data_IF_284700846782
#
_entry.id   IF_284700846782
#
_cell.length_a   1.000
_cell.length_b   1.000
_cell.length_c   1.000
_cell.angle_alpha   90.00
_cell.angle_beta   90.00
_cell.angle_gamma   90.00
#
_symmetry.space_group_name_H-M   'P 1'
#
loop_
_entity.id
_entity.type
_entity.pdbx_description
1 polymer ?
#
# COMPACT_ATOMS: atom_id res chain seq x y z
N UNK A 1 25.39 -49.36 -42.44
CA UNK A 1 26.18 -48.42 -42.18
C UNK A 1 26.01 -47.59 -40.58
N UNK A 2 27.21 -47.11 -40.25
CA UNK A 2 27.20 -46.95 -38.81
C UNK A 2 26.13 -45.89 -38.45
N UNK A 3 25.86 -45.83 -37.18
CA UNK A 3 26.01 -45.12 -36.09
C UNK A 3 25.89 -43.86 -35.91
N UNK A 4 26.18 -43.15 -34.75
CA UNK A 4 25.25 -42.36 -34.25
C UNK A 4 24.93 -40.87 -33.17
N UNK A 5 24.00 -40.61 -32.59
CA UNK A 5 23.86 -40.18 -31.14
C UNK A 5 24.07 -38.71 -30.70
N UNK A 6 23.96 -38.06 -29.60
CA UNK A 6 24.61 -37.02 -28.39
C UNK A 6 23.60 -35.73 -28.39
N UNK A 7 22.69 -35.40 -27.88
CA UNK A 7 22.33 -35.53 -26.00
C UNK A 7 24.12 -34.55 -25.68
N UNK A 8 23.00 -33.55 -24.61
CA UNK A 8 24.25 -32.90 -23.69
C UNK A 8 24.39 -31.24 -24.31
N UNK A 9 24.45 -30.29 -23.82
CA UNK A 9 24.50 -30.04 -21.95
C UNK A 9 23.89 -28.96 -21.70
N UNK A 10 23.68 -28.73 -20.10
CA UNK A 10 23.38 -26.82 -19.29
C UNK A 10 24.99 -26.12 -19.66
N UNK A 11 24.79 -25.11 -20.07
CA UNK A 11 25.64 -23.62 -19.78
C UNK A 11 25.41 -22.77 -18.03
N UNK A 12 25.88 -23.52 -17.60
CA UNK A 12 26.19 -22.07 -16.38
C UNK A 12 27.35 -21.60 -16.74
N UNK A 13 27.49 -20.50 -16.01
CA UNK A 13 28.82 -19.47 -15.58
C UNK A 13 28.34 -18.64 -14.58
N UNK A 14 29.04 -18.88 -13.36
CA UNK A 14 29.72 -18.16 -12.42
C UNK A 14 31.16 -18.44 -12.84
N UNK A 15 32.45 -17.30 -12.34
CA UNK A 15 32.76 -16.88 -11.48
C UNK A 15 34.09 -16.14 -12.10
N UNK A 16 34.71 -15.32 -11.14
CA UNK A 16 36.04 -14.97 -11.39
C UNK A 16 36.93 -14.39 -11.99
N UNK A 17 37.44 -13.31 -11.83
CA UNK A 17 37.94 -12.58 -11.00
C UNK A 17 39.64 -11.69 -10.86
N UNK A 18 39.90 -10.20 -10.80
CA UNK A 18 40.95 -9.66 -9.85
C UNK A 18 42.42 -9.66 -10.72
N UNK A 19 43.14 -8.62 -10.77
CA UNK A 19 44.16 -8.46 -10.26
C UNK A 19 44.48 -6.67 -10.80
N UNK A 20 45.03 -6.17 -9.57
CA UNK A 20 45.17 -4.45 -9.95
C UNK A 20 46.49 -3.79 -9.57
N UNK A 21 46.73 -2.96 -10.05
CA UNK A 21 48.08 -2.08 -9.98
C UNK A 21 47.68 -0.43 -10.05
N UNK A 22 47.91 -0.12 -9.66
CA UNK A 22 48.15 1.70 -8.74
C UNK A 22 48.75 2.22 -9.95
N UNK A 23 48.66 3.73 -9.90
CA UNK A 23 49.61 4.91 -9.74
C UNK A 23 48.67 5.88 -9.46
N UNK A 24 49.07 7.13 -8.39
CA UNK A 24 48.67 8.10 -8.72
C UNK A 24 49.66 9.38 -8.97
N UNK A 25 49.31 10.60 -9.26
CA UNK A 25 49.25 11.54 -8.68
C UNK A 25 48.88 12.75 -9.49
N UNK A 26 47.85 13.62 -8.56
CA UNK A 26 48.10 15.45 -9.08
C UNK A 26 47.60 15.66 -9.96
N UNK A 27 46.11 16.39 -9.75
CA UNK A 27 45.55 17.87 -10.11
C UNK A 27 45.72 18.56 -11.52
N UNK A 28 44.97 18.93 -12.37
CA UNK A 28 44.78 20.42 -12.65
C UNK A 28 43.32 20.41 -13.17
N UNK A 29 42.95 21.40 -12.90
CA UNK A 29 41.76 22.02 -13.17
C UNK A 29 41.38 22.82 -14.10
N UNK A 30 40.28 22.58 -15.49
CA UNK A 30 39.97 22.99 -16.41
C UNK A 30 39.06 22.70 -17.00
N UNK A 31 37.88 23.83 -16.76
CA UNK A 31 36.68 23.57 -17.31
C UNK A 31 36.76 24.06 -19.21
N UNK A 32 35.82 23.35 -19.63
CA UNK A 32 35.80 23.70 -21.06
C UNK A 32 34.51 22.07 -21.48
N UNK A 33 32.88 22.30 -21.78
CA UNK A 33 32.27 22.88 -22.25
C UNK A 33 31.86 22.38 -23.89
N UNK A 34 30.48 21.09 -22.93
CA UNK A 34 29.72 20.77 -24.13
C UNK A 34 28.45 20.80 -23.74
N UNK A 35 27.97 22.08 -24.35
CA UNK A 35 26.39 22.70 -24.03
C UNK A 35 25.53 20.95 -24.32
N UNK A 36 24.54 20.94 -23.31
CA UNK A 36 23.13 20.14 -23.18
C UNK A 36 21.91 21.05 -24.10
N UNK A 37 20.83 21.10 -25.21
CA UNK A 37 19.86 21.66 -24.93
C UNK A 37 18.71 21.44 -24.53
N UNK A 38 18.66 22.78 -23.90
CA UNK A 38 17.74 23.46 -22.70
C UNK A 38 16.60 22.52 -23.09
N UNK A 39 16.12 21.72 -21.94
CA UNK A 39 14.73 21.40 -21.81
C UNK A 39 14.04 22.62 -21.22
N UNK A 40 12.81 23.28 -21.75
CA UNK A 40 11.87 24.30 -21.23
C UNK A 40 11.26 23.16 -19.51
N UNK A 41 12.03 23.92 -18.59
CA UNK A 41 11.54 23.31 -17.51
C UNK A 41 9.52 23.97 -17.56
N UNK A 42 9.04 22.43 -17.42
CA UNK A 42 7.65 23.09 -17.10
C UNK A 42 7.32 23.61 -15.54
N UNK A 43 6.44 24.61 -15.55
CA UNK A 43 6.11 25.58 -14.16
C UNK A 43 6.29 24.39 -12.90
N UNK A 44 6.77 25.06 -11.68
CA UNK A 44 6.26 24.89 -10.55
C UNK A 44 4.79 24.48 -9.97
N UNK A 45 4.54 23.08 -10.13
CA UNK A 45 3.72 22.46 -9.51
C UNK A 45 4.71 22.17 -8.06
N UNK A 46 4.23 23.44 -7.45
CA UNK A 46 4.27 22.89 -5.52
C UNK A 46 3.41 21.87 -5.15
N UNK A 47 4.14 20.62 -4.81
CA UNK A 47 4.13 19.70 -4.75
C UNK A 47 4.07 19.65 -2.71
N UNK A 48 3.24 19.81 -1.82
CA UNK A 48 3.01 19.83 -0.62
C UNK A 48 4.57 19.38 -0.10
N UNK A 49 5.69 20.57 -0.23
CA UNK A 49 6.79 20.28 1.31
C UNK A 49 6.03 19.49 2.61
N UNK A 50 6.54 18.17 2.83
CA UNK A 50 6.61 17.29 4.18
C UNK A 50 7.13 18.44 5.36
N UNK A 51 5.81 18.64 6.29
CA UNK A 51 5.81 19.34 7.27
C UNK A 51 6.83 18.75 8.54
N UNK A 52 8.14 19.60 9.03
CA UNK A 52 9.25 18.83 9.47
C UNK A 52 9.90 17.64 9.33
N UNK A 53 10.69 17.28 9.92
CA UNK A 53 11.67 16.66 10.16
C UNK A 53 11.01 15.15 9.51
N UNK A 54 11.94 14.80 8.50
CA UNK A 54 11.76 13.15 7.67
C UNK A 54 12.55 12.22 8.59
N UNK A 55 13.85 12.65 9.42
CA UNK A 55 14.71 11.90 10.21
C UNK A 55 14.24 10.60 10.91
N UNK A 56 14.20 8.84 10.93
CA UNK A 56 13.85 8.25 10.95
C UNK A 56 12.56 7.25 10.77
N UNK A 57 11.79 7.90 9.84
CA UNK A 57 11.15 7.35 8.95
C UNK A 57 11.92 6.21 8.00
N UNK A 58 11.62 4.83 8.17
CA UNK A 58 12.16 3.63 7.21
C UNK A 58 13.28 2.89 8.05
N UNK A 59 13.53 3.45 9.29
CA UNK A 59 14.53 2.70 10.18
C UNK A 59 13.96 1.21 10.60
N UNK A 60 14.87 0.31 10.64
CA UNK A 60 14.37 -0.27 11.50
C UNK A 60 13.79 -0.50 13.09
N UNK A 61 13.60 -1.52 13.63
CA UNK A 61 13.19 -1.30 15.35
C UNK A 61 14.38 -1.84 15.69
N UNK A 62 14.26 -1.14 16.96
CA UNK A 62 15.76 -1.39 17.98
C UNK A 62 15.94 -3.16 17.90
N UNK A 63 16.48 -3.76 17.41
CA UNK A 63 16.86 -5.32 17.32
C UNK A 63 18.03 -5.23 17.38
N UNK A 64 18.50 -6.85 17.41
CA UNK A 64 19.32 -7.97 17.79
C UNK A 64 19.98 -7.77 16.52
N UNK A 65 21.56 -8.04 16.42
CA UNK A 65 22.48 -7.62 14.81
C UNK A 65 21.58 -9.13 14.01
N UNK A 66 21.43 -10.09 14.31
CA UNK A 66 20.83 -10.95 13.70
C UNK A 66 19.79 -10.20 12.73
N UNK A 67 18.78 -10.18 14.00
CA UNK A 67 17.04 -9.86 13.43
C UNK A 67 17.63 -8.54 12.12
N UNK A 68 18.63 -7.70 12.68
CA UNK A 68 18.91 -6.58 11.78
C UNK A 68 19.38 -6.73 10.21
N UNK A 69 20.17 -8.03 10.33
CA UNK A 69 20.70 -8.49 8.98
C UNK A 69 19.99 -9.33 8.40
N UNK A 70 18.97 -9.53 8.91
CA UNK A 70 17.58 -10.27 8.26
C UNK A 70 16.49 -9.05 8.16
N UNK A 71 16.40 -8.28 8.17
CA UNK A 71 15.78 -6.87 7.99
C UNK A 71 16.26 -6.22 7.06
N UNK A 72 17.67 -6.30 6.50
CA UNK A 72 18.15 -5.75 5.82
C UNK A 72 18.14 -6.25 4.30
N UNK A 73 18.47 -7.97 4.87
CA UNK A 73 18.01 -8.60 3.51
C UNK A 73 16.87 -8.64 2.81
N UNK A 74 15.59 -8.41 3.87
CA UNK A 74 14.54 -8.17 3.41
C UNK A 74 14.14 -7.10 2.92
N UNK A 75 15.39 -6.10 3.18
CA UNK A 75 14.60 -4.48 2.60
C UNK A 75 15.48 -4.38 1.44
N UNK A 76 16.51 -5.28 0.60
CA UNK A 76 17.15 -5.79 -0.38
C UNK A 76 16.20 -6.16 -1.44
N UNK A 77 15.64 -7.27 -0.83
CA UNK A 77 14.35 -7.97 -1.54
C UNK A 77 13.42 -7.18 -1.68
N UNK A 78 12.87 -6.23 -1.36
CA UNK A 78 11.90 -5.07 -1.50
C UNK A 78 12.23 -4.35 -2.17
N UNK A 79 12.99 -3.60 -2.74
CA UNK A 79 13.80 -2.78 -3.94
C UNK A 79 13.96 -2.91 -5.01
N UNK A 80 14.24 -4.74 -4.91
CA UNK A 80 14.90 -5.88 -6.15
C UNK A 80 13.53 -5.17 -7.54
N UNK A 81 14.51 -5.12 -8.38
CA UNK A 81 13.09 -4.98 -9.62
C UNK A 81 13.63 -6.10 -10.50
N UNK A 82 12.21 -6.96 -10.25
CA UNK A 82 11.62 -8.23 -11.60
C UNK A 82 11.87 -8.21 -12.53
N UNK A 83 12.25 -9.13 -13.13
CA UNK A 83 12.95 -9.47 -14.51
C UNK A 83 12.23 -9.79 -15.52
N UNK A 84 11.04 -9.36 -15.49
CA UNK A 84 9.67 -9.34 -16.42
C UNK A 84 10.16 -8.66 -17.84
N UNK A 85 9.62 -9.78 -18.96
CA UNK A 85 9.52 -9.47 -19.77
C UNK A 85 8.74 -8.21 -20.14
N UNK A 86 7.49 -8.30 -19.74
CA UNK A 86 6.80 -7.05 -19.95
C UNK A 86 5.71 -6.85 -18.80
N UNK A 87 5.35 -6.24 -18.02
CA UNK A 87 4.46 -6.06 -16.48
C UNK A 87 2.91 -5.85 -17.01
N UNK A 88 2.93 -6.52 -18.58
CA UNK A 88 1.49 -6.60 -18.91
C UNK A 88 0.46 -5.56 -18.76
N UNK A 89 -0.66 -5.75 -18.49
CA UNK A 89 -1.91 -4.33 -18.40
C UNK A 89 -2.43 -4.11 -17.63
N UNK A 90 -1.89 -5.30 -16.36
CA UNK A 90 -2.65 -5.40 -14.91
C UNK A 90 -1.46 -5.64 -13.56
N UNK A 91 -0.51 -5.40 -14.10
CA UNK A 91 0.60 -5.32 -12.68
C UNK A 91 0.78 -3.85 -12.86
N UNK A 92 0.85 -2.97 -11.06
CA UNK A 92 1.36 -1.88 -11.05
C UNK A 92 2.75 -1.22 -11.31
N UNK A 93 3.48 -2.14 -10.67
CA UNK A 93 5.37 -1.82 -11.00
C UNK A 93 5.69 -3.43 -10.62
N UNK A 94 7.11 -3.61 -11.39
CA UNK A 94 8.02 -4.80 -11.10
C UNK A 94 8.50 -4.69 -9.72
N UNK A 95 8.39 -3.62 -8.74
CA UNK A 95 9.01 -3.75 -7.20
C UNK A 95 8.02 -2.95 -6.14
N UNK A 96 8.38 -3.89 -4.99
CA UNK A 96 7.42 -2.86 -4.11
C UNK A 96 7.41 -1.98 -3.51
N UNK A 97 9.15 -1.52 -3.96
CA UNK A 97 9.41 0.13 -3.49
C UNK A 97 8.73 0.82 -4.51
N UNK A 98 8.19 0.51 -5.34
CA UNK A 98 8.15 1.92 -6.16
C UNK A 98 6.17 2.23 -5.96
N UNK A 99 5.47 1.93 -4.96
CA UNK A 99 4.45 2.12 -4.68
C UNK A 99 4.63 2.50 -2.95
N UNK A 100 5.86 1.79 -2.52
CA UNK A 100 5.98 1.76 -0.86
C UNK A 100 7.20 2.67 -0.60
N UNK A 101 7.23 4.38 -1.21
CA UNK A 101 8.31 4.68 -0.64
C UNK A 101 8.29 5.96 0.08
N UNK A 102 7.11 6.74 0.21
CA UNK A 102 7.00 7.50 0.60
C UNK A 102 6.85 8.15 2.13
N UNK A 103 7.49 8.84 3.10
CA UNK A 103 8.78 9.65 2.45
C UNK A 103 9.85 8.98 2.45
N UNK A 104 10.03 7.59 2.89
CA UNK A 104 11.00 6.72 2.88
C UNK A 104 10.40 5.03 2.59
N UNK A 105 11.40 4.43 3.02
CA UNK A 105 10.76 3.15 2.01
C UNK A 105 10.09 2.34 3.12
N UNK A 106 9.09 1.50 2.25
CA UNK A 106 7.89 1.13 2.95
C UNK A 106 6.52 2.34 3.73
N UNK A 107 7.42 3.39 2.69
CA UNK A 107 5.82 4.14 2.80
C UNK A 107 4.84 4.55 2.19
N UNK A 108 4.09 5.02 1.97
CA UNK A 108 3.18 5.18 0.73
C UNK A 108 3.04 5.76 -0.07
N UNK A 109 2.55 5.12 -1.40
CA UNK A 109 2.82 5.95 -2.65
C UNK A 109 2.56 6.85 -2.68
N UNK A 110 2.75 8.13 -3.93
CA UNK A 110 2.53 9.35 -4.13
C UNK A 110 1.44 9.58 -5.36
N UNK A 111 1.51 8.54 -6.11
CA UNK A 111 -0.07 8.08 -6.63
C UNK A 111 -1.05 6.98 -6.83
N UNK A 112 -2.14 7.19 -7.59
CA UNK A 112 -3.02 5.96 -7.24
C UNK A 112 -2.24 4.62 -7.94
N UNK A 113 -2.13 3.65 -7.55
CA UNK A 113 -1.70 2.50 -7.72
C UNK A 113 -2.57 1.18 -8.19
N UNK A 114 -3.86 1.59 -7.66
CA UNK A 114 -4.64 -0.21 -7.94
C UNK A 114 -6.20 0.48 -8.41
N UNK A 115 -6.53 0.00 -9.42
CA UNK A 115 -7.82 0.43 -9.74
C UNK A 115 -9.14 -0.93 -9.40
N UNK A 116 -9.87 -0.58 -9.14
CA UNK A 116 -11.39 -1.72 -8.40
C UNK A 116 -12.20 -0.89 -9.65
N UNK A 117 -12.64 -2.24 -10.14
CA UNK A 117 -14.16 -1.95 -10.75
C UNK A 117 -15.31 -3.03 -9.85
N UNK A 118 -16.66 -1.97 -9.96
CA UNK A 118 -17.44 -3.36 -9.68
C UNK A 118 -18.70 -3.27 -10.51
N UNK A 119 -18.95 -4.30 -11.00
CA UNK A 119 -20.47 -4.40 -11.13
C UNK A 119 -21.36 -4.68 -10.17
N UNK A 120 -21.71 -3.73 -10.02
CA UNK A 120 -22.90 -3.54 -8.89
C UNK A 120 -24.29 -4.26 -9.59
N UNK A 121 -24.51 -5.47 -10.29
CA UNK A 121 -25.76 -5.99 -10.81
C UNK A 121 -25.55 -7.50 -10.74
N UNK A 122 -24.38 -7.65 -10.84
CA UNK A 122 -24.14 -9.28 -10.74
C UNK A 122 -23.45 -10.18 -9.72
N UNK A 123 -23.72 -10.94 -9.04
CA UNK A 123 -22.52 -11.24 -7.88
C UNK A 123 -21.00 -11.68 -8.77
N UNK A 124 -20.28 -11.38 -8.57
CA UNK A 124 -19.22 -11.44 -9.51
C UNK A 124 -17.93 -11.42 -8.85
N UNK A 125 -16.22 -11.91 -9.06
CA UNK A 125 -15.40 -11.90 -8.64
C UNK A 125 -14.96 -10.05 -8.54
N UNK A 126 -14.52 -9.69 -7.48
CA UNK A 126 -13.93 -8.41 -7.48
C UNK A 126 -12.88 -8.59 -8.69
N UNK A 127 -12.93 -7.54 -9.53
CA UNK A 127 -11.94 -7.24 -10.73
C UNK A 127 -11.05 -6.37 -10.17
N UNK A 128 -9.17 -6.18 -9.61
CA UNK A 128 -8.34 -5.59 -9.04
C UNK A 128 -7.70 -5.19 -10.69
N UNK A 129 -7.53 -3.90 -11.30
CA UNK A 129 -6.64 -4.19 -12.15
C UNK A 129 -5.72 -2.99 -11.62
N UNK A 130 -4.48 -3.18 -12.36
CA UNK A 130 -3.20 -2.26 -12.14
C UNK A 130 -3.84 -0.82 -12.70
N UNK A 131 -3.91 0.22 -11.87
CA UNK A 131 -3.98 1.62 -12.43
C UNK A 131 -2.67 1.47 -13.11
N UNK A 132 -2.25 2.63 -14.30
CA UNK A 132 -1.28 3.37 -14.69
C UNK A 132 -1.24 3.77 -13.23
N UNK A 133 0.23 4.37 -13.21
CA UNK A 133 0.06 5.50 -12.14
C UNK A 133 -0.70 6.77 -12.83
N UNK A 134 -1.82 6.54 -12.28
CA UNK A 134 -3.51 7.02 -12.78
C UNK A 134 -3.47 8.21 -11.82
N UNK A 135 -2.84 9.86 -12.75
CA UNK A 135 -3.53 10.71 -12.71
C UNK A 135 -4.60 10.89 -13.38
N UNK A 136 -5.64 11.06 -14.03
CA UNK A 136 -6.39 11.07 -14.57
C UNK A 136 -6.43 12.40 -15.02
N UNK A 137 -6.41 12.75 -15.94
CA UNK A 137 -6.46 13.72 -17.28
C UNK A 137 -7.94 14.14 -16.84
N UNK A 138 -8.14 15.55 -16.03
CA UNK A 138 -9.27 16.29 -16.09
C UNK A 138 -10.22 16.39 -14.92
N UNK A 139 -11.21 17.18 -15.15
CA UNK A 139 -11.95 17.60 -13.55
C UNK A 139 -12.56 16.20 -13.31
N UNK A 140 -11.78 15.64 -11.72
CA UNK A 140 -12.85 14.80 -11.03
C UNK A 140 -14.27 15.38 -10.44
N UNK A 141 -15.16 14.62 -10.06
CA UNK A 141 -15.89 14.86 -9.15
C UNK A 141 -16.72 13.92 -7.97
N UNK A 142 -16.95 13.59 -6.93
CA UNK A 142 -17.52 12.90 -6.24
C UNK A 142 -18.59 13.72 -5.17
N UNK A 143 -19.90 13.39 -5.56
CA UNK A 143 -21.23 14.06 -4.90
C UNK A 143 -21.14 15.08 -5.43
N UNK A 144 -20.84 15.50 -6.66
CA UNK A 144 -21.26 16.79 -7.32
C UNK A 144 -20.17 17.84 -7.19
N UNK A 145 -18.95 17.48 -6.12
CA UNK A 145 -17.50 18.27 -5.48
C UNK A 145 -16.78 18.24 -6.87
N UNK A 146 -16.35 18.93 -7.16
CA UNK A 146 -14.79 18.98 -8.33
C UNK A 146 -13.57 18.88 -6.78
N UNK A 147 -12.95 17.82 -7.44
CA UNK A 147 -11.59 17.76 -6.59
C UNK A 147 -10.51 17.49 -7.29
N UNK A 148 -10.20 17.47 -8.56
CA UNK A 148 -8.69 17.67 -9.46
C UNK A 148 -9.45 18.58 -10.42
N UNK A 149 -9.37 19.85 -10.45
CA UNK A 149 -10.02 20.72 -11.66
C UNK A 149 -9.01 20.67 -12.30
N UNK A 150 -7.66 20.17 -12.86
CA UNK A 150 -6.30 20.15 -13.85
C UNK A 150 -6.51 18.94 -14.28
N UNK A 151 -6.93 17.86 -13.29
CA UNK A 151 -6.01 16.37 -13.22
C UNK A 151 -4.95 16.57 -13.15
N UNK A 152 -4.09 15.49 -13.30
CA UNK A 152 -2.28 15.32 -12.82
C UNK A 152 -2.52 14.21 -13.65
N UNK A 153 -0.58 14.48 -14.04
CA UNK A 153 0.13 13.67 -15.02
C UNK A 153 0.42 12.50 -14.66
N UNK A 154 0.91 11.35 -15.16
CA UNK A 154 1.99 10.17 -14.60
C UNK A 154 2.93 9.51 -15.74
N UNK A 155 3.83 9.24 -15.82
CA UNK A 155 4.31 8.22 -17.01
C UNK A 155 4.39 6.90 -17.09
N UNK A 156 3.52 6.05 -17.65
CA UNK A 156 3.13 5.02 -17.39
C UNK A 156 4.42 3.97 -17.59
N UNK A 157 4.31 2.98 -17.14
CA UNK A 157 5.43 1.79 -17.46
C UNK A 157 4.59 0.88 -18.58
N UNK A 158 4.79 1.49 -19.78
CA UNK A 158 4.63 1.15 -20.98
C UNK A 158 2.39 0.93 -21.48
N UNK A 159 2.24 0.80 -22.06
CA UNK A 159 0.33 1.01 -22.44
C UNK A 159 -0.29 0.24 -21.73
N UNK A 160 -1.25 0.27 -20.72
CA UNK A 160 -1.42 -0.18 -19.42
C UNK A 160 -3.20 -0.17 -20.06
N UNK A 161 -3.78 -1.11 -20.04
CA UNK A 161 -5.28 -1.13 -20.40
C UNK A 161 -6.42 0.36 -19.59
N UNK A 162 -6.07 0.75 -18.65
CA UNK A 162 -6.70 2.28 -17.70
C UNK A 162 -6.07 3.57 -18.42
N UNK A 163 -4.91 3.47 -19.76
CA UNK A 163 -4.67 4.85 -20.52
C UNK A 163 -5.31 4.89 -21.42
N UNK A 164 -6.10 5.94 -21.93
CA UNK A 164 -6.97 6.13 -22.76
C UNK A 164 -6.44 6.53 -24.14
N UNK A 165 -5.01 6.99 -24.19
CA UNK A 165 -4.41 6.86 -25.20
C UNK A 165 -3.45 5.80 -26.15
N UNK A 166 -4.37 5.06 -25.59
CA UNK A 166 -2.85 3.66 -25.64
C UNK A 166 -3.36 2.77 -26.65
N UNK A 167 -3.09 2.42 -27.53
CA UNK A 167 -3.18 0.89 -28.49
C UNK A 167 -3.06 -0.27 -27.85
N UNK A 168 -5.00 -0.64 -27.41
CA UNK A 168 -4.60 -1.89 -26.62
C UNK A 168 -4.66 -3.32 -27.41
N UNK A 169 -3.94 -4.24 -27.29
CA UNK A 169 -4.06 -5.30 -27.09
C UNK A 169 -5.00 -6.12 -27.50
N UNK A 170 -5.31 -6.97 -28.28
CA UNK A 170 -6.74 -8.11 -28.67
C UNK A 170 -6.80 -8.60 -26.96
N UNK A 171 -5.87 -9.40 -26.22
CA UNK A 171 -6.27 -9.53 -24.78
C UNK A 171 -6.89 -8.43 -23.93
N UNK A 172 -6.48 -6.94 -23.60
CA UNK A 172 -6.69 -5.93 -23.25
C UNK A 172 -7.87 -6.03 -23.74
N UNK A 173 -8.60 -5.69 -24.81
CA UNK A 173 -9.63 -5.70 -25.24
C UNK A 173 -10.66 -7.16 -24.84
N UNK A 174 -10.52 -8.15 -24.89
CA UNK A 174 -10.93 -9.17 -24.23
C UNK A 174 -11.62 -8.87 -22.91
N UNK A 175 -10.34 -8.55 -21.90
CA UNK A 175 -10.58 -7.95 -20.56
C UNK A 175 -11.01 -6.91 -20.32
N UNK A 176 -11.24 -5.85 -21.33
CA UNK A 176 -12.53 -4.63 -21.16
C UNK A 176 -13.84 -4.74 -21.29
N UNK A 177 -14.12 -5.98 -22.70
CA UNK A 177 -15.21 -7.13 -22.79
C UNK A 177 -15.91 -7.69 -21.40
N UNK A 178 -14.59 -8.74 -20.93
CA UNK A 178 -15.13 -9.46 -19.70
C UNK A 178 -15.66 -8.60 -18.78
N UNK A 179 -14.59 -7.78 -18.22
CA UNK A 179 -14.94 -6.79 -16.82
C UNK A 179 -15.87 -5.91 -16.55
N UNK A 180 -16.02 -5.43 -18.33
CA UNK A 180 -16.84 -3.98 -18.21
C UNK A 180 -16.39 -2.55 -18.03
N UNK A 181 -14.95 -2.82 -18.10
CA UNK A 181 -14.22 -1.93 -17.96
C UNK A 181 -14.01 -0.74 -18.87
N UNK A 182 -13.92 0.94 -18.78
CA UNK A 182 -13.54 1.45 -19.57
C UNK A 182 -12.63 2.57 -18.94
N UNK A 183 -11.61 3.31 -19.58
CA UNK A 183 -10.54 4.22 -19.01
C UNK A 183 -11.90 5.97 -18.90
N UNK A 184 -13.06 5.70 -19.76
CA UNK A 184 -13.98 6.48 -18.80
C UNK A 184 -15.01 6.45 -18.16
N UNK A 185 -14.49 5.00 -17.25
CA UNK A 185 -15.71 5.30 -15.94
C UNK A 185 -15.85 6.24 -14.94
N UNK A 186 -17.15 6.59 -14.52
CA UNK A 186 -16.97 7.62 -13.19
C UNK A 186 -16.12 6.69 -12.06
N UNK A 187 -15.64 7.55 -10.50
CA UNK A 187 -15.00 7.24 -9.40
C UNK A 187 -16.57 6.86 -9.05
N UNK A 188 -16.70 5.77 -8.63
CA UNK A 188 -17.65 5.52 -7.06
C UNK A 188 -18.19 6.14 -6.63
N UNK A 189 -19.74 6.28 -6.41
CA UNK A 189 -20.13 7.01 -5.28
C UNK A 189 -20.91 6.15 -4.63
N UNK A 190 -20.85 5.66 -3.77
CA UNK A 190 -21.74 4.93 -3.07
C UNK A 190 -22.90 5.27 -2.51
N UNK A 191 -23.39 6.45 -2.63
CA UNK A 191 -24.72 7.29 -2.28
C UNK A 191 -25.70 7.83 -3.43
N UNK A 192 -25.03 7.51 -4.61
CA UNK A 192 -25.66 7.82 -5.69
C UNK A 192 -26.90 6.65 -6.14
N UNK A 193 -27.75 7.46 -6.92
CA UNK A 193 -28.74 6.49 -7.64
C UNK A 193 -27.79 6.28 -8.63
N UNK A 194 -27.22 6.39 -9.45
CA UNK A 194 -26.79 5.53 -10.85
C UNK A 194 -26.07 4.25 -10.06
N UNK A 195 -25.03 4.71 -8.94
CA UNK A 195 -24.80 3.54 -8.05
C UNK A 195 -25.62 2.52 -7.42
N UNK A 196 -26.60 2.85 -6.83
CA UNK A 196 -27.69 1.90 -6.74
C UNK A 196 -28.44 1.31 -7.55
N UNK A 197 -28.42 1.77 -8.97
CA UNK A 197 -28.40 0.99 -10.63
C UNK A 197 -28.17 0.40 -10.41
N UNK A 198 -26.58 0.05 -10.07
CA UNK A 198 -26.06 -0.44 -10.51
C UNK A 198 -25.11 -0.64 -12.02
N UNK A 199 -24.63 0.65 -11.97
CA UNK A 199 -24.02 1.50 -13.12
C UNK A 199 -22.14 0.52 -13.16
N UNK A 200 -21.69 0.51 -13.94
CA UNK A 200 -20.52 0.45 -13.79
C UNK A 200 -19.85 1.49 -13.00
N UNK A 201 -18.49 1.71 -12.40
CA UNK A 201 -17.44 2.73 -11.39
C UNK A 201 -16.81 2.44 -11.14
N UNK A 202 -15.58 3.21 -10.84
CA UNK A 202 -14.26 2.58 -10.40
C UNK A 202 -13.72 3.11 -9.15
N UNK A 203 -12.91 2.66 -8.79
CA UNK A 203 -11.96 2.75 -7.61
C UNK A 203 -10.94 3.30 -7.11
N UNK A 204 -10.49 3.98 -7.19
CA UNK A 204 -8.66 4.33 -6.52
C UNK A 204 -8.32 4.17 -5.62
N UNK A 205 -7.32 3.93 -5.73
CA UNK A 205 -5.94 3.30 -4.24
C UNK A 205 -4.71 3.80 -4.30
N UNK A 206 -4.32 4.42 -3.18
CA UNK A 206 -3.21 4.46 -3.04
C UNK A 206 -2.41 3.60 -2.20
N UNK A 207 -1.03 3.41 -2.22
CA UNK A 207 -0.42 2.17 -1.28
C UNK A 207 -0.64 2.93 0.03
N UNK A 208 -0.92 2.01 1.30
CA UNK A 208 -0.76 1.89 2.47
C UNK A 208 0.80 1.82 2.81
N UNK A 209 1.21 3.12 3.59
CA UNK A 209 2.19 3.02 4.40
C UNK A 209 2.70 1.76 5.02
N UNK A 210 3.72 1.04 5.38
CA UNK A 210 3.59 -0.18 6.17
C UNK A 210 4.84 0.06 7.52
N UNK A 211 5.22 1.35 7.93
CA UNK A 211 5.02 1.42 9.05
C UNK A 211 4.96 1.11 9.93
N UNK A 212 5.79 0.67 10.97
CA UNK A 212 5.22 0.06 12.20
C UNK A 212 4.17 -1.17 12.51
N UNK A 213 4.30 -1.79 11.04
CA UNK A 213 3.13 -3.15 10.64
C UNK A 213 3.41 -4.49 11.60
N UNK A 214 4.86 -4.45 11.96
CA UNK A 214 5.21 -5.56 12.69
C UNK A 214 4.53 -4.90 14.01
N UNK A 215 4.70 -3.95 14.79
CA UNK A 215 3.76 -4.03 15.70
C UNK A 215 2.07 -4.16 16.22
N UNK A 216 1.80 -3.98 14.49
CA UNK A 216 0.14 -4.05 14.09
C UNK A 216 -0.27 -5.68 14.18
N UNK A 217 0.62 -6.25 13.62
CA UNK A 217 0.29 -8.01 13.25
C UNK A 217 0.85 -8.58 14.94
N UNK A 218 1.44 -7.84 15.62
CA UNK A 218 1.74 -8.11 17.04
C UNK A 218 0.55 -8.10 18.05
N UNK A 219 -0.56 -7.21 17.60
CA UNK A 219 -1.85 -7.07 18.34
C UNK A 219 -2.44 -8.20 18.19
N UNK A 220 -3.66 -8.56 19.87
CA UNK A 220 -4.47 -9.74 19.92
C UNK A 220 -5.75 -9.71 18.92
N UNK A 221 -5.87 -10.59 18.48
CA UNK A 221 -7.90 -10.76 18.08
C UNK A 221 -8.61 -9.97 19.15
N UNK A 222 -8.20 -10.44 20.03
CA UNK A 222 -9.23 -9.78 21.04
C UNK A 222 -9.14 -8.58 21.67
N UNK A 223 -7.80 -7.62 21.55
CA UNK A 223 -7.90 -6.65 21.68
C UNK A 223 -8.23 -5.41 20.61
N UNK A 224 -8.65 -5.72 19.32
CA UNK A 224 -9.82 -5.10 18.52
C UNK A 224 -11.24 -5.92 18.95
N UNK A 225 -11.71 -6.60 19.22
CA UNK A 225 -13.00 -6.73 19.70
C UNK A 225 -13.00 -5.76 20.96
N UNK A 226 -12.15 -5.96 21.93
CA UNK A 226 -12.26 -4.82 22.91
C UNK A 226 -12.47 -3.24 22.90
N UNK A 227 -11.46 -3.06 21.42
CA UNK A 227 -12.22 -1.61 21.31
C UNK A 227 -13.18 -1.72 20.64
N UNK A 228 -13.89 -2.19 19.84
CA UNK A 228 -15.28 -1.90 19.27
C UNK A 228 -16.20 -2.07 20.21
N UNK A 229 -16.27 -3.09 21.42
CA UNK A 229 -16.92 -3.22 22.52
C UNK A 229 -17.14 -1.68 23.05
N UNK A 230 -15.82 -1.14 23.48
CA UNK A 230 -15.86 0.06 24.23
C UNK A 230 -16.45 1.02 23.25
N UNK A 231 -16.16 1.34 22.16
CA UNK A 231 -17.17 2.41 21.37
C UNK A 231 -18.25 2.71 21.78
N UNK A 232 -18.83 3.66 21.79
CA UNK A 232 -20.17 4.32 21.54
C UNK A 232 -21.02 3.97 20.38
N UNK A 233 -22.17 2.96 20.69
CA UNK A 233 -22.89 2.62 19.25
C UNK A 233 -23.06 3.34 18.19
N UNK A 234 -22.93 4.62 18.07
CA UNK A 234 -22.76 5.31 16.55
C UNK A 234 -21.11 5.62 16.00
N UNK A 235 -20.28 5.32 16.77
CA UNK A 235 -18.79 5.36 16.30
C UNK A 235 -18.43 3.83 16.50
N UNK A 236 -19.13 2.91 16.67
CA UNK A 236 -18.54 1.60 16.28
C UNK A 236 -18.00 0.82 15.55
N UNK A 237 -16.64 0.56 15.14
CA UNK A 237 -16.33 0.03 13.95
C UNK A 237 -16.61 -1.21 13.87
N UNK A 238 -16.50 -2.54 13.08
CA UNK A 238 -16.62 -3.76 12.95
C UNK A 238 -15.98 -4.28 12.60
N UNK A 239 -15.38 -5.26 13.81
CA UNK A 239 -14.15 -6.18 13.45
C UNK A 239 -14.02 -7.32 12.25
N UNK A 240 -13.39 -7.47 11.05
CA UNK A 240 -13.58 -8.14 9.81
C UNK A 240 -12.78 -9.62 10.61
N UNK A 241 -13.37 -10.26 10.40
CA UNK A 241 -12.75 -12.01 10.24
C UNK A 241 -12.48 -12.28 8.89
N UNK A 242 -10.73 -13.21 8.42
CA UNK A 242 -10.95 -13.58 7.06
C UNK A 242 -10.20 -14.83 8.04
N UNK A 243 -10.80 -15.77 6.61
CA UNK A 243 -9.98 -17.07 6.93
C UNK A 243 -8.39 -17.25 5.79
N UNK A 244 -6.76 -17.30 6.82
CA UNK A 244 -6.08 -16.85 5.87
C UNK A 244 -5.25 -18.20 6.43
N UNK A 245 -4.53 -18.62 5.53
CA UNK A 245 -3.42 -19.67 5.92
C UNK A 245 -4.16 -20.62 6.83
N UNK A 246 -5.17 -21.06 6.94
CA UNK A 246 -5.75 -22.18 7.38
C UNK A 246 -6.45 -21.36 8.73
N UNK A 247 -6.50 -20.64 9.54
CA UNK A 247 -7.10 -20.24 10.53
C UNK A 247 -7.86 -18.62 10.21
N UNK A 248 -9.02 -18.76 11.11
CA UNK A 248 -9.96 -17.61 10.87
C UNK A 248 -8.80 -16.29 12.40
N UNK A 249 -9.07 -15.20 11.41
CA UNK A 249 -8.68 -14.05 12.29
C UNK A 249 -8.62 -13.02 11.97
N UNK A 250 -8.78 -11.66 13.11
CA UNK A 250 -9.08 -10.70 12.91
C UNK A 250 -8.55 -9.37 11.75
N UNK A 251 -8.75 -8.88 10.72
CA UNK A 251 -8.51 -8.72 9.21
C UNK A 251 -7.96 -7.22 10.09
N UNK A 252 -6.55 -6.19 9.52
CA UNK A 252 -6.31 -5.40 9.75
C UNK A 252 -5.13 -4.84 8.81
N UNK A 253 -5.08 -5.33 7.96
CA UNK A 253 -4.59 -4.88 6.64
C UNK A 253 -5.05 -4.43 5.63
N UNK A 254 -4.60 -3.50 4.63
CA UNK A 254 -5.56 -2.86 3.24
C UNK A 254 -6.21 -1.89 3.79
N UNK A 255 -7.29 -1.44 2.43
CA UNK A 255 -8.25 -0.37 3.03
C UNK A 255 -9.63 -0.86 3.15
N UNK A 256 -9.84 -2.12 3.07
CA UNK A 256 -10.97 -2.75 3.63
C UNK A 256 -11.10 -4.09 4.62
N UNK A 257 -9.78 -4.23 5.49
CA UNK A 257 -9.29 -4.84 6.27
C UNK A 257 -9.59 -6.50 5.49
N UNK A 258 -9.38 -6.39 4.71
CA UNK A 258 -8.83 -7.63 3.24
C UNK A 258 -7.91 -8.59 3.72
N UNK A 259 -7.14 -8.80 4.53
CA UNK A 259 -5.77 -9.30 5.19
C UNK A 259 -5.62 -9.27 6.85
N UNK A 260 -5.41 -10.21 7.52
CA UNK A 260 -5.19 -10.26 9.03
C UNK A 260 -3.62 -10.43 8.91
N UNK A 261 -2.61 -10.91 7.82
CA UNK A 261 -1.08 -11.18 8.15
C UNK A 261 -0.13 -10.65 6.88
N UNK A 262 1.07 -9.97 7.79
CA UNK A 262 1.93 -9.25 6.84
C UNK A 262 2.30 -10.43 5.61
N UNK A 263 2.09 -11.81 5.78
CA UNK A 263 2.46 -12.61 4.93
C UNK A 263 1.42 -12.84 3.62
N UNK A 264 -0.10 -13.10 3.78
CA UNK A 264 -0.91 -13.24 3.57
C UNK A 264 -0.57 -11.62 2.69
N UNK A 265 -0.39 -10.19 3.42
CA UNK A 265 -0.10 -8.59 2.63
C UNK A 265 0.18 -8.87 1.48
N UNK A 266 1.66 -9.18 2.11
CA UNK A 266 2.95 -8.99 0.96
C UNK A 266 2.66 -10.45 -0.30
N UNK A 267 2.10 -11.84 -0.33
CA UNK A 267 1.97 -12.47 -1.02
C UNK A 267 0.55 -12.11 -1.64
N UNK A 268 -0.44 -11.50 -1.12
CA UNK A 268 -2.01 -11.42 -2.11
C UNK A 268 -1.16 -9.97 -2.99
N UNK A 269 -0.23 -9.34 -2.50
CA UNK A 269 -0.05 -8.12 -3.48
C UNK A 269 1.28 -8.45 -4.51
N UNK A 270 2.13 -9.70 -4.52
CA UNK A 270 3.26 -10.08 -5.38
C UNK A 270 2.72 -10.71 -6.74
N UNK A 271 1.38 -11.51 -6.06
CA UNK A 271 0.33 -12.27 -7.21
C UNK A 271 -0.24 -10.87 -7.92
N UNK A 272 -0.63 -9.77 -7.32
CA UNK A 272 -2.18 -9.46 -7.73
C UNK A 272 -1.67 -7.93 -8.24
N UNK A 273 -0.27 -7.26 -7.96
CA UNK A 273 0.40 -5.74 -7.93
C UNK A 273 1.45 -5.89 -8.75
N UNK A 274 2.47 -7.48 -8.55
CA UNK A 274 3.68 -7.10 -9.57
C UNK A 274 3.38 -8.61 -10.78
N UNK A 275 2.64 -9.14 -10.17
CA UNK A 275 2.30 -10.55 -11.11
C UNK A 275 3.57 -11.94 -10.82
N UNK A 276 3.76 -11.95 -9.62
CA UNK A 276 4.84 -12.62 -9.54
C UNK A 276 4.02 -13.95 -8.60
N UNK A 277 3.48 -15.36 -8.78
CA UNK A 277 3.09 -16.49 -8.24
C UNK A 277 3.79 -16.85 -7.30
N UNK A 278 3.50 -17.38 -5.57
CA UNK A 278 4.37 -17.72 -4.52
C UNK A 278 3.76 -19.08 -3.87
N UNK A 279 4.41 -19.34 -2.95
CA UNK A 279 4.03 -20.70 -2.58
C UNK A 279 2.80 -20.41 -1.61
N UNK A 280 2.71 -19.24 -1.16
CA UNK A 280 0.67 -19.34 -0.51
C UNK A 280 0.07 -19.07 -1.86
N UNK A 281 0.44 -18.13 -2.55
CA UNK A 281 -0.57 -18.31 -4.22
C UNK A 281 0.17 -18.63 -5.42
N UNK A 282 0.19 -19.90 -5.39
CA UNK A 282 0.64 -20.75 -6.54
C UNK A 282 0.69 -20.38 -8.03
N UNK A 283 -0.90 -19.80 -8.21
CA UNK A 283 -1.92 -19.83 -9.52
C UNK A 283 -1.49 -18.53 -9.88
N UNK A 284 -1.34 -18.38 -10.81
CA UNK A 284 -0.61 -17.44 -11.87
C UNK A 284 -2.05 -16.11 -12.05
N UNK A 285 -1.95 -15.37 -12.50
CA UNK A 285 -2.91 -14.40 -12.71
C UNK A 285 -3.03 -13.73 -13.89
N UNK A 286 -4.13 -14.60 -14.35
CA UNK A 286 -4.49 -13.82 -15.73
C UNK A 286 -4.03 -13.21 -17.19
N UNK A 287 -4.74 -13.15 -18.39
CA UNK A 287 -3.67 -13.57 -19.69
C UNK A 287 -3.63 -12.83 -20.84
N UNK A 288 -2.83 -11.68 -20.26
CA UNK A 288 -2.97 -10.14 -21.27
C UNK A 288 -1.50 -9.64 -21.32
N UNK A 289 -0.49 -10.50 -20.27
CA UNK A 289 0.96 -9.49 -20.13
C UNK A 289 1.51 -10.03 -21.72
N UNK A 290 0.70 -10.96 -22.33
CA UNK A 290 2.16 -11.69 -23.60
C UNK A 290 1.49 -11.57 -25.02
N UNK A 291 0.37 -10.77 -25.17
CA UNK A 291 -0.49 -10.98 -26.15
C UNK A 291 -0.58 -12.36 -26.71
N UNK A 292 -1.32 -13.36 -25.98
CA UNK A 292 -1.49 -14.46 -26.10
C UNK A 292 -3.17 -14.89 -26.00
N UNK A 293 -4.03 -14.92 -26.89
CA UNK A 293 -5.22 -15.32 -27.24
C UNK A 293 -5.04 -16.87 -26.50
N UNK A 294 -5.02 -17.29 -25.51
CA UNK A 294 -5.59 -18.75 -25.23
C UNK A 294 -5.28 -19.04 -23.25
N UNK A 295 -6.00 -19.47 -22.39
CA UNK A 295 -5.71 -19.88 -20.88
C UNK A 295 -4.37 -19.81 -20.34
N UNK A 296 -3.97 -19.11 -19.54
CA UNK A 296 -3.10 -19.00 -18.69
C UNK A 296 -1.77 -18.08 -19.53
N UNK A 297 -1.25 -16.74 -19.26
CA UNK A 297 -0.05 -15.91 -19.41
C UNK A 297 1.17 -16.44 -18.23
N UNK A 298 1.78 -17.30 -18.14
CA UNK A 298 2.85 -17.39 -17.27
C UNK A 298 4.39 -16.69 -17.66
N UNK A 299 5.19 -16.69 -16.88
CA UNK A 299 6.45 -16.64 -17.13
C UNK A 299 6.93 -18.06 -17.93
N UNK A 300 6.41 -19.34 -17.50
CA UNK A 300 6.58 -20.62 -17.82
C UNK A 300 4.55 -21.62 -17.87
N UNK A 301 3.99 -22.01 -18.77
CA UNK A 301 3.10 -22.88 -19.06
C UNK A 301 2.59 -23.33 -17.81
N UNK A 302 3.46 -23.75 -17.06
CA UNK A 302 2.50 -24.46 -15.58
C UNK A 302 2.46 -23.44 -14.62
N UNK A 303 1.12 -24.05 -13.99
CA UNK A 303 0.63 -23.39 -11.94
C UNK A 303 1.56 -23.70 -11.50
N UNK A 304 2.94 -23.08 -11.14
CA UNK A 304 4.14 -23.12 -10.04
C UNK A 304 4.73 -21.42 -9.58
N UNK A 305 4.73 -21.84 -8.23
CA UNK A 305 5.20 -20.50 -7.71
C UNK A 305 6.37 -19.97 -8.69
N UNK A 306 6.42 -18.73 -9.11
CA UNK A 306 7.68 -18.37 -9.16
C UNK A 306 8.82 -17.77 -8.77
N UNK A 307 8.20 -17.17 -7.27
CA UNK A 307 8.97 -17.07 -5.88
C UNK A 307 9.49 -18.29 -5.75
N UNK A 308 10.25 -18.73 -5.19
CA UNK A 308 10.81 -19.95 -5.12
C UNK A 308 11.73 -20.31 -3.93
N UNK A 309 11.83 -20.75 -3.01
CA UNK A 309 12.78 -21.21 -1.70
C UNK A 309 13.95 -20.86 -2.13
N UNK A 310 15.19 -20.13 -1.56
CA UNK A 310 16.43 -20.04 -1.62
C UNK A 310 17.02 -21.13 -0.98
N UNK A 311 18.38 -20.93 -0.72
CA UNK A 311 19.07 -22.39 0.07
C UNK A 311 19.16 -22.13 1.36
N UNK A 312 18.51 -20.56 2.09
CA UNK A 312 18.21 -20.53 3.25
C UNK A 312 16.50 -21.19 3.79
N UNK A 313 15.72 -21.73 2.67
CA UNK A 313 14.69 -22.02 2.94
C UNK A 313 13.52 -20.69 2.68
N UNK A 314 13.62 -19.58 2.40
CA UNK A 314 13.25 -18.53 2.22
C UNK A 314 12.59 -17.75 0.79
N UNK A 315 11.82 -17.64 0.87
CA UNK A 315 10.88 -16.73 -0.47
C UNK A 315 10.90 -15.66 -0.52
N UNK A 316 10.80 -14.97 -1.36
CA UNK A 316 10.86 -13.43 -1.64
C UNK A 316 9.83 -13.09 -0.57
N UNK A 317 8.67 -13.29 -0.65
CA UNK A 317 7.51 -13.26 0.68
C UNK A 317 7.89 -13.02 1.70
N UNK A 318 8.59 -14.21 1.94
CA UNK A 318 9.28 -13.88 3.30
C UNK A 318 10.15 -13.21 3.77
N UNK A 319 11.07 -12.84 2.80
CA UNK A 319 12.61 -11.63 2.64
C UNK A 319 11.27 -10.50 2.88
N UNK A 320 10.42 -9.68 2.08
CA UNK A 320 9.46 -9.02 2.61
C UNK A 320 8.56 -8.81 3.78
N UNK A 321 8.16 -9.90 4.53
CA UNK A 321 7.74 -10.06 5.69
C UNK A 321 8.51 -10.14 7.10
N UNK A 322 9.90 -10.11 6.50
CA UNK A 322 11.12 -10.19 7.79
C UNK A 322 11.43 -8.24 7.19
N UNK A 323 11.34 -7.41 6.23
CA UNK A 323 11.32 -6.11 5.99
C UNK A 323 10.15 -5.71 6.91
N UNK A 324 9.14 -5.58 6.99
CA UNK A 324 7.85 -5.17 6.98
C UNK A 324 7.99 -5.89 8.71
N UNK A 325 8.06 -6.52 9.39
CA UNK A 325 8.32 -6.94 10.72
C UNK A 325 9.16 -5.97 11.50
N UNK A 326 10.18 -5.83 10.78
CA UNK A 326 11.29 -5.04 11.42
C UNK A 326 11.12 -3.64 11.29
N UNK A 327 10.17 -3.27 10.72
CA UNK A 327 10.18 -1.21 10.10
C UNK A 327 9.73 -0.99 11.00
N UNK A 328 10.41 0.36 11.39
CA UNK A 328 10.06 0.99 13.03
C UNK A 328 8.42 1.85 12.58
N UNK A 329 8.09 2.29 13.21
CA UNK A 329 6.80 3.17 13.33
C UNK A 329 7.37 4.63 13.10
N UNK A 330 6.67 5.53 12.36
CA UNK A 330 7.41 6.96 12.23
C UNK A 330 7.53 7.54 13.68
N UNK A 331 8.63 8.22 14.23
CA UNK A 331 9.10 8.91 14.84
C UNK A 331 8.19 10.34 15.04
N UNK A 332 7.61 10.22 16.83
CA UNK A 332 6.67 11.76 17.06
C UNK A 332 8.05 13.25 17.30
N UNK A 333 7.07 14.11 16.60
CA UNK A 333 8.30 15.46 16.75
C UNK A 333 7.82 16.13 18.21
N UNK A 334 8.34 16.66 19.41
CA UNK A 334 7.73 17.69 20.00
C UNK A 334 6.73 18.28 20.29
N UNK A 335 5.84 18.09 20.79
CA UNK A 335 4.89 19.26 21.13
C UNK A 335 4.93 20.22 21.23
N UNK A 336 4.57 21.32 20.90
CA UNK A 336 4.36 23.18 21.17
C UNK A 336 3.13 23.01 22.54
N UNK A 337 2.84 24.12 23.08
CA UNK A 337 1.66 24.24 23.96
C UNK A 337 0.38 24.33 22.79
N UNK A 338 0.51 24.85 21.65
CA UNK A 338 -0.37 24.63 20.57
C UNK A 338 -0.81 23.01 19.86
N UNK A 339 -0.17 22.60 20.02
CA UNK A 339 0.32 21.29 19.37
C UNK A 339 -0.76 20.11 20.46
N UNK A 340 -0.16 20.49 22.06
CA UNK A 340 -0.83 19.47 23.32
C UNK A 340 -2.16 20.18 23.53
N UNK A 341 -2.26 21.59 23.48
CA UNK A 341 -3.90 22.27 23.42
C UNK A 341 -4.87 21.51 22.06
N UNK A 342 -4.25 20.79 20.80
CA UNK A 342 -4.49 20.48 19.52
C UNK A 342 -4.96 18.91 19.92
N UNK A 343 -4.08 18.07 20.55
CA UNK A 343 -4.18 17.13 21.00
C UNK A 343 -5.52 16.46 21.63
N UNK A 344 -5.61 17.74 22.90
CA UNK A 344 -6.96 17.75 23.99
C UNK A 344 -8.25 17.90 23.11
N UNK A 345 -8.20 18.97 21.81
CA UNK A 345 -8.91 18.72 20.89
C UNK A 345 -9.76 17.72 20.08
N UNK A 346 -8.08 17.42 19.75
CA UNK A 346 -8.77 16.39 18.94
C UNK A 346 -9.92 15.22 19.65
N UNK A 347 -9.46 14.76 20.72
CA UNK A 347 -10.15 14.28 21.90
C UNK A 347 -11.39 14.56 21.48
N UNK A 348 -11.96 15.77 22.25
CA UNK A 348 -12.52 16.25 22.83
C UNK A 348 -13.99 16.52 21.27
N UNK A 349 -13.17 16.64 20.06
CA UNK A 349 -14.33 16.78 19.07
C UNK A 349 -14.78 15.18 18.53
N UNK A 350 -14.58 14.25 19.25
CA UNK A 350 -14.45 13.16 19.08
C UNK A 350 -13.72 12.38 17.68
N UNK A 351 -12.68 12.60 17.13
CA UNK A 351 -11.49 11.99 16.88
C UNK A 351 -11.12 10.69 17.07
N UNK A 352 -10.85 11.22 18.40
CA UNK A 352 -10.26 9.80 19.16
C UNK A 352 -11.36 8.46 19.22
N UNK A 353 -12.58 8.61 18.91
CA UNK A 353 -13.18 7.34 18.77
C UNK A 353 -13.10 6.27 18.02
N UNK A 354 -12.43 6.58 17.07
CA UNK A 354 -12.30 5.51 15.56
C UNK A 354 -10.22 5.73 15.55
N UNK A 355 -9.46 6.78 15.52
CA UNK A 355 -8.49 7.26 16.05
C UNK A 355 -7.81 7.09 17.24
N UNK A 356 -8.01 6.09 17.57
CA UNK A 356 -7.53 5.41 18.97
C UNK A 356 -6.41 5.94 19.13
N UNK A 357 -5.93 6.77 20.03
CA UNK A 357 -4.30 7.04 20.38
C UNK A 357 -3.46 6.07 20.80
N UNK A 358 -3.67 5.48 21.52
CA UNK A 358 -2.71 4.04 21.66
C UNK A 358 -3.44 2.14 22.14
N UNK A 359 -2.48 1.69 21.55
CA UNK A 359 -2.92 0.40 21.55
C UNK A 359 -1.78 -0.33 22.07
N UNK A 360 -1.65 -1.82 22.62
CA UNK A 360 -0.64 -2.33 23.60
C UNK A 360 -0.82 -3.79 22.66
N UNK A 361 0.44 -3.77 22.12
CA UNK A 361 0.80 -5.83 21.58
C UNK A 361 0.86 -6.81 22.28
N UNK A 362 0.53 -7.37 22.29
CA UNK A 362 0.46 -8.54 22.84
C UNK A 362 1.78 -9.16 23.98
N UNK A 363 1.24 -10.33 24.85
CA UNK A 363 2.07 -10.43 25.66
C UNK A 363 3.04 -11.44 24.87
N UNK A 364 2.62 -12.37 23.91
CA UNK A 364 3.16 -13.52 23.28
C UNK A 364 2.65 -13.50 21.87
N UNK A 365 3.48 -12.43 20.65
CA UNK A 365 2.85 -12.31 20.04
C UNK A 365 3.39 -13.58 19.11
N UNK A 366 4.39 -14.33 18.76
CA UNK A 366 4.70 -15.23 18.35
C UNK A 366 3.78 -16.56 18.44
N UNK A 367 2.57 -16.49 19.70
CA UNK A 367 1.59 -18.01 19.93
C UNK A 367 0.54 -17.36 18.86
N UNK A 368 0.54 -16.77 17.74
CA UNK A 368 -0.56 -16.40 16.59
C UNK A 368 0.30 -15.97 15.54
N UNK A 369 1.29 -15.08 15.86
CA UNK A 369 2.09 -14.45 13.90
C UNK A 369 2.28 -16.13 13.43
N UNK A 370 1.92 -15.99 11.64
CA UNK A 370 2.37 -17.06 11.54
C UNK A 370 4.01 -16.91 11.07
N UNK A 371 4.32 -18.14 10.80
CA UNK A 371 5.90 -17.98 10.54
C UNK A 371 5.71 -17.52 9.08
N UNK A 372 6.98 -17.81 8.39
CA UNK A 372 7.29 -17.32 7.29
C UNK A 372 6.96 -18.31 5.80
N UNK A 373 6.72 -18.65 5.35
CA UNK A 373 6.97 -19.47 3.83
C UNK A 373 7.55 -20.39 4.24
N UNK A 374 9.29 -20.40 4.29
CA UNK A 374 10.21 -21.00 4.79
C UNK A 374 9.43 -22.25 6.27
N UNK A 375 9.04 -22.04 6.48
CA UNK A 375 8.08 -22.26 8.29
C UNK A 375 9.11 -21.37 9.20
N UNK A 376 9.95 -20.69 8.64
CA UNK A 376 10.88 -19.29 10.07
C UNK A 376 9.97 -18.84 10.88
N UNK A 377 9.57 -18.91 12.49
CA UNK A 377 8.93 -18.70 12.90
C UNK A 377 9.27 -16.95 13.69
N UNK A 378 9.01 -16.45 14.21
CA UNK A 378 9.21 -15.01 14.84
C UNK A 378 10.52 -15.31 15.81
N UNK A 379 11.85 -14.75 15.10
CA UNK A 379 12.73 -14.68 16.44
C UNK A 379 12.45 -14.67 18.10
N UNK A 380 13.21 -15.26 18.74
CA UNK A 380 12.95 -15.15 20.41
C UNK A 380 13.09 -13.37 20.25
N UNK A 381 14.42 -12.99 20.11
CA UNK A 381 14.67 -11.54 19.98
C UNK A 381 13.55 -10.47 19.59
N UNK A 382 13.36 -10.52 18.39
CA UNK A 382 12.06 -9.75 17.59
C UNK A 382 10.71 -9.94 18.00
N UNK A 383 10.41 -11.46 18.68
CA UNK A 383 9.29 -11.73 19.55
C UNK A 383 9.16 -10.69 20.93
N UNK A 384 10.65 -10.58 21.18
CA UNK A 384 10.88 -9.72 22.78
C UNK A 384 10.59 -8.24 22.51
N UNK A 385 11.04 -7.69 21.29
CA UNK A 385 11.06 -6.50 20.62
C UNK A 385 9.53 -5.90 20.65
N UNK A 386 8.85 -6.58 19.73
CA UNK A 386 7.34 -6.70 19.92
C UNK A 386 6.28 -6.55 20.68
N UNK A 387 6.85 -8.24 21.77
CA UNK A 387 5.76 -7.91 22.66
C UNK A 387 5.33 -6.92 23.69
N UNK A 388 4.47 -6.77 24.60
CA UNK A 388 4.05 -5.78 25.58
C UNK A 388 4.11 -4.42 25.29
N UNK A 389 3.97 -3.98 24.40
CA UNK A 389 4.84 -2.78 23.67
C UNK A 389 3.35 -1.95 23.75
N UNK A 390 3.26 -0.54 24.27
CA UNK A 390 2.42 0.43 24.01
C UNK A 390 2.98 1.49 22.79
N UNK A 391 1.76 1.26 21.67
CA UNK A 391 2.14 1.96 20.05
C UNK A 391 1.45 3.16 19.96
N UNK A 392 1.66 4.14 19.20
CA UNK A 392 0.48 5.25 19.32
C UNK A 392 -0.03 5.28 17.65
N UNK A 393 -0.56 4.14 17.09
CA UNK A 393 -0.92 4.39 15.67
C UNK A 393 -2.18 5.35 15.51
N UNK A 394 -3.09 5.72 16.93
CA UNK A 394 -4.25 7.10 16.73
C UNK A 394 -4.88 6.29 15.46
N UNK A 395 -5.43 5.23 15.77
CA UNK A 395 -6.32 3.85 14.71
C UNK A 395 -6.52 3.04 15.46
N UNK A 396 -8.04 2.71 15.47
CA UNK A 396 -8.64 1.03 15.60
C UNK A 396 -8.20 0.22 14.99
N UNK A 397 -7.90 0.42 13.51
CA UNK A 397 -7.80 -0.74 12.39
C UNK A 397 -8.78 -1.14 12.16
N UNK A 398 -10.31 -0.52 12.49
CA UNK A 398 -11.69 -0.98 12.57
C UNK A 398 -12.36 -0.52 10.52
N UNK A 399 -13.37 -1.48 10.78
CA UNK A 399 -14.22 -0.95 9.31
C UNK A 399 -15.44 -0.17 9.76
N UNK A 400 -15.51 1.31 9.46
CA UNK A 400 -16.56 2.19 9.31
C UNK A 400 -17.22 2.26 8.49
N UNK A 401 -18.07 3.07 8.37
CA UNK A 401 -19.20 3.43 7.41
C UNK A 401 -18.82 4.70 7.19
N UNK A 402 -18.17 5.44 6.30
CA UNK A 402 -17.40 6.45 5.94
C UNK A 402 -18.93 7.47 4.90
N UNK A 403 -20.06 6.71 4.61
CA UNK A 403 -20.38 7.18 3.79
C UNK A 403 -19.98 7.26 2.22
N UNK A 404 -20.20 8.60 1.40
CA UNK A 404 -19.53 9.13 0.33
C UNK A 404 -17.77 9.14 0.52
N UNK A 405 -17.43 8.78 1.76
CA UNK A 405 -15.65 9.14 1.37
C UNK A 405 -15.47 7.33 1.60
N UNK A 406 -16.55 6.41 1.50
CA UNK A 406 -16.23 4.74 0.82
C UNK A 406 -16.11 4.89 -0.71
N UNK A 407 -15.10 3.69 -1.06
CA UNK A 407 -14.85 3.44 -2.27
C UNK A 407 -16.04 3.16 -3.23
N UNK A 408 -16.88 2.45 -3.01
CA UNK A 408 -18.23 1.63 -3.59
C UNK A 408 -17.90 0.34 -3.60
N UNK A 409 -16.84 -0.16 -3.19
CA UNK A 409 -16.26 -1.50 -3.55
C UNK A 409 -16.67 -2.49 -2.17
N UNK A 410 -17.27 -3.53 -2.89
CA UNK A 410 -17.46 -4.42 -1.97
C UNK A 410 -16.57 -5.44 -1.44
N UNK A 411 -15.70 -5.83 -0.55
CA UNK A 411 -15.02 -7.23 -0.18
C UNK A 411 -15.63 -7.54 1.20
N UNK A 412 -15.61 -8.80 0.63
CA UNK A 412 -16.45 -9.62 1.97
C UNK A 412 -17.19 -9.20 2.97
N UNK A 413 -17.71 -8.82 4.23
CA UNK A 413 -18.13 -8.27 5.01
C UNK A 413 -17.97 -6.72 4.55
N UNK A 414 -16.66 -6.31 4.61
CA UNK A 414 -17.00 -4.50 3.94
C UNK A 414 -17.98 -3.95 2.97
N UNK A 415 -18.68 -3.81 3.49
CA UNK A 415 -19.80 -3.17 2.56
C UNK A 415 -19.18 -1.72 1.82
N UNK A 416 -19.92 -1.27 0.68
CA UNK A 416 -19.76 -0.23 -0.17
C UNK A 416 -18.75 1.39 0.64
N UNK A 417 -19.28 1.18 1.68
CA UNK A 417 -19.14 2.65 2.62
C UNK A 417 -18.15 2.25 3.26
N UNK A 418 -17.77 1.20 3.98
CA UNK A 418 -16.92 0.76 4.60
C UNK A 418 -15.29 1.22 4.03
N UNK A 419 -14.69 1.64 5.37
CA UNK A 419 -13.33 1.77 5.17
C UNK A 419 -12.86 1.89 6.52
N UNK A 420 -11.38 0.99 6.23
CA UNK A 420 -10.87 0.73 7.85
C UNK A 420 -9.88 2.49 8.02
N UNK A 421 -10.21 2.33 9.15
CA UNK A 421 -9.55 3.90 10.15
C UNK A 421 -7.84 3.33 9.52
N UNK A 422 -7.34 4.19 9.06
CA UNK A 422 -5.76 4.30 8.54
C UNK A 422 -4.86 5.10 9.88
N UNK A 423 -4.14 4.68 10.24
CA UNK A 423 -3.36 5.05 11.23
C UNK A 423 -2.58 6.21 10.87
N UNK A 424 -2.77 7.51 11.70
CA UNK A 424 -2.20 8.68 11.77
C UNK A 424 -0.97 8.82 12.11
N UNK A 425 -0.27 8.40 12.51
CA UNK A 425 1.53 7.76 12.52
C UNK A 425 2.30 8.06 11.53
N UNK A 426 2.94 8.97 11.44
CA UNK A 426 3.67 9.42 10.14
C UNK A 426 2.60 10.51 9.26
N UNK A 427 1.75 10.83 9.56
CA UNK A 427 0.53 11.65 9.50
C UNK A 427 1.01 12.98 8.26
N UNK A 428 1.83 13.53 9.08
CA UNK A 428 2.66 14.73 8.44
C UNK A 428 3.39 14.75 7.32
N UNK A 429 3.89 13.49 7.22
CA UNK A 429 4.87 13.29 6.01
C UNK A 429 4.24 12.53 4.77
N UNK A 430 2.98 12.79 4.43
CA UNK A 430 1.90 12.42 3.59
C UNK A 430 1.86 13.26 2.77
N UNK A 431 2.30 13.43 1.40
CA UNK A 431 1.59 14.50 0.40
C UNK A 431 0.04 14.37 -0.37
N UNK A 432 -0.44 12.98 -0.19
CA UNK A 432 -1.80 12.87 -0.42
C UNK A 432 -2.54 11.75 0.79
N UNK A 433 -3.66 12.43 0.95
CA UNK A 433 -4.37 11.73 1.82
C UNK A 433 -5.71 11.24 1.32
N UNK A 434 -6.17 10.37 2.06
CA UNK A 434 -7.52 9.36 2.07
C UNK A 434 -6.82 8.16 1.31
N UNK A 435 -7.87 7.01 0.66
CA UNK A 435 -7.51 6.21 0.22
C UNK A 435 -7.24 6.36 -1.03
N UNK A 436 -7.85 7.09 -1.94
CA UNK A 436 -7.74 7.49 -3.11
C UNK A 436 -6.71 8.88 -3.29
N UNK A 437 -5.71 9.23 -2.57
CA UNK A 437 -5.23 10.67 -2.25
C UNK A 437 -5.68 11.92 -2.60
N UNK A 438 -7.22 11.79 -2.90
CA UNK A 438 -7.79 13.06 -2.98
C UNK A 438 -7.65 14.37 -2.42
N UNK A 439 -7.20 14.82 -1.54
CA UNK A 439 -6.90 15.18 -0.25
C UNK A 439 -5.05 15.87 -0.08
N UNK A 440 -5.05 17.04 -0.46
CA UNK A 440 -3.59 17.55 -0.40
C UNK A 440 -3.28 18.09 0.70
N UNK A 441 -4.11 18.02 2.03
CA UNK A 441 -3.46 18.49 2.98
C UNK A 441 -4.85 18.08 4.33
N UNK A 442 -4.31 18.03 5.61
CA UNK A 442 -4.95 17.40 6.68
C UNK A 442 -6.45 18.05 6.83
N UNK A 443 -6.71 19.40 6.19
CA UNK A 443 -7.75 20.05 6.64
C UNK A 443 -8.87 19.76 5.45
N UNK A 444 -8.78 19.75 4.50
CA UNK A 444 -8.99 18.88 3.24
C UNK A 444 -9.01 17.71 3.58
N UNK A 445 -8.97 16.86 4.33
CA UNK A 445 -9.32 15.32 4.39
C UNK A 445 -9.88 15.53 5.46
N UNK A 446 -10.13 15.96 6.93
CA UNK A 446 -11.02 16.38 7.59
C UNK A 446 -12.71 16.53 6.97
N UNK A 447 -12.59 17.49 5.65
CA UNK A 447 -13.36 17.63 5.54
C UNK A 447 -14.75 16.49 4.48
N UNK A 448 -13.76 15.96 4.18
CA UNK A 448 -14.24 14.64 3.43
C UNK A 448 -14.83 13.61 4.54
N UNK A 449 -15.00 13.59 5.72
CA UNK A 449 -15.15 12.84 6.38
C UNK A 449 -16.56 12.41 6.43
N UNK A 450 -17.36 11.36 6.23
CA UNK A 450 -18.74 11.05 6.03
C UNK A 450 -19.34 9.94 6.72
N UNK A 451 -19.97 9.73 6.75
CA UNK A 451 -21.08 8.40 7.74
C UNK A 451 -20.58 8.62 9.06
N UNK A 452 -20.24 7.61 9.74
CA UNK A 452 -19.91 7.60 11.37
C UNK A 452 -19.08 8.87 11.72
N UNK A 453 -18.22 9.16 10.53
CA UNK A 453 -17.33 10.40 11.16
C UNK A 453 -17.66 11.68 10.87
N UNK A 454 -19.10 12.36 10.49
CA UNK A 454 -18.99 13.20 10.21
C UNK A 454 -19.69 13.73 11.43
N UNK A 455 -20.27 13.63 12.54
CA UNK A 455 -20.09 14.40 13.21
C UNK A 455 -19.07 14.82 14.21
N UNK A 456 -17.29 13.88 13.97
CA UNK A 456 -16.39 14.58 14.02
C UNK A 456 -16.07 15.39 13.37
N UNK A 457 -16.45 15.80 12.61
CA UNK A 457 -16.10 16.40 11.07
C UNK A 457 -16.40 17.72 11.36
N UNK A 458 -18.27 17.85 11.54
CA UNK A 458 -18.76 19.16 12.00
C UNK A 458 -18.22 19.87 12.96
N UNK A 459 -17.70 18.78 13.96
CA UNK A 459 -16.86 19.79 15.28
C UNK A 459 -16.09 20.48 15.21
N UNK A 460 -15.03 19.77 14.20
CA UNK A 460 -14.00 20.57 13.53
C UNK A 460 -13.96 21.71 12.91
N UNK A 461 -15.06 21.59 12.29
CA UNK A 461 -15.53 22.83 11.64
C UNK A 461 -15.93 23.92 12.24
N UNK A 462 -16.48 23.42 13.53
CA UNK A 462 -17.77 24.12 14.67
C UNK A 462 -16.44 24.76 15.11
N UNK A 463 -15.12 24.28 15.18
CA UNK A 463 -14.07 25.39 16.49
C UNK A 463 -13.71 26.42 15.79
N UNK A 464 -13.00 27.34 16.43
CA UNK A 464 -12.49 28.75 16.23
C UNK A 464 -11.18 28.59 15.11
N UNK A 465 -11.16 29.26 14.31
CA UNK A 465 -10.05 29.26 13.47
C UNK A 465 -8.38 28.77 14.13
N UNK A 466 -8.03 29.40 15.52
CA UNK A 466 -7.03 29.04 15.91
C UNK A 466 -7.26 27.97 16.75
N UNK A 467 -8.38 26.93 17.04
CA UNK A 467 -8.62 25.75 17.67
C UNK A 467 -8.73 25.08 16.32
N UNK A 468 -8.76 24.76 15.17
CA UNK A 468 -8.48 24.38 13.87
C UNK A 468 -7.30 24.17 13.96
N UNK A 469 -6.61 25.25 13.74
CA UNK A 469 -4.92 25.24 13.68
C UNK A 469 -3.88 24.53 14.83
N UNK A 470 -4.21 24.38 15.95
CA UNK A 470 -3.84 23.60 17.18
C UNK A 470 -4.23 22.36 16.58
N UNK A 471 -5.73 22.16 16.35
CA UNK A 471 -5.72 20.49 15.77
C UNK A 471 -4.70 19.86 14.64
N UNK A 472 -4.64 20.84 13.53
CA UNK A 472 -3.52 20.90 12.36
C UNK A 472 -2.22 20.88 13.14
N UNK A 473 -1.96 21.20 14.25
CA UNK A 473 -0.06 21.25 14.72
C UNK A 473 0.00 20.36 15.67
N UNK A 474 -0.88 19.79 15.98
CA UNK A 474 -1.27 18.37 16.57
C UNK A 474 -0.43 17.41 15.83
N UNK A 475 -1.76 17.18 14.51
CA UNK A 475 -1.41 16.35 13.66
C UNK A 475 -0.35 16.54 12.71
N UNK A 476 0.91 17.71 12.60
CA UNK A 476 1.62 17.74 12.13
C UNK A 476 3.02 17.27 13.18
N UNK A 477 2.44 16.90 14.18
CA UNK A 477 3.56 16.23 15.55
C UNK A 477 3.69 14.66 15.20
N UNK A 478 2.34 14.01 14.91
CA UNK A 478 2.59 12.62 14.63
C UNK A 478 3.04 12.42 13.54
#
# INVERSE_FOLDING_TARGET
>A
MRSPAGIVGKGTIRSLGVVAALLAALVLDASAGVERPAFLEPPDHVMPRPRGSLSGFGNPLLMAPDDLAVFSTGQETFIEVESLPQLGPLFNSRSCATCHFQPALGGSGSFINEIRIRNNTRPGPLQIFASDNILRLGPQTQGGQPFFQNGVEASPLGCQITSAGCNLSPCQLELMAQTGWSPGLPICDPTSADFASGHNCSAERQATPLFGFGLVEAISDHTFIEIAAHQPAALRGVVKQVTELGAVRVARFGWKDDVATLRGFSGDAYLNEVGISNPDFPNDRSTCALNKTLSGVLLDADDDPEDQPDAEGRADVDRFVDFMRGLDAPPTLPQSTDARAGQGLFAAIGCGGCHVASIRTSFNPAAFVPPTTGGVPLSPTLNFVLRNRTIHPYSDFLLHDMGSLGDGITSGAAGPMMMRTAPLWGVRAKSRLLHDGRAEDIAGAIQFHAGQAAASRDAFLGLTPAQQQQVLDFLGTI
#
